data_IF_148065163343
#
_entry.id   IF_148065163343
#
_cell.length_a   1.000
_cell.length_b   1.000
_cell.length_c   1.000
_cell.angle_alpha   90.00
_cell.angle_beta   90.00
_cell.angle_gamma   90.00
#
_symmetry.space_group_name_H-M   'P 1'
#
loop_
_entity.id
_entity.type
_entity.pdbx_description
1 polymer ?
#
# COMPACT_ATOMS: atom_id res chain seq x y z
N UNK A 1 -4.96 -0.15 -14.61
CA UNK A 1 -4.16 0.90 -15.64
C UNK A 1 -2.72 0.54 -14.96
N UNK A 2 -2.10 0.11 -15.82
CA UNK A 2 -0.61 0.27 -15.21
C UNK A 2 0.42 1.60 -15.84
N UNK A 3 0.23 2.19 -14.87
CA UNK A 3 0.95 3.76 -14.68
C UNK A 3 2.75 3.52 -14.91
N UNK A 4 2.82 3.73 -16.44
CA UNK A 4 4.09 3.70 -17.00
C UNK A 4 4.58 5.07 -16.55
N UNK A 5 5.34 4.98 -15.87
CA UNK A 5 6.11 6.03 -15.76
C UNK A 5 6.98 6.32 -16.44
N UNK A 6 7.42 7.14 -17.25
CA UNK A 6 9.24 7.82 -18.25
C UNK A 6 9.37 8.64 -17.81
N UNK A 7 11.21 8.64 -16.73
CA UNK A 7 12.26 8.73 -16.24
C UNK A 7 13.20 9.05 -16.88
N UNK A 8 13.09 10.46 -17.19
CA UNK A 8 14.27 11.21 -17.56
C UNK A 8 15.04 11.38 -16.23
N UNK A 9 16.51 10.79 -16.25
CA UNK A 9 17.35 10.76 -15.59
C UNK A 9 18.52 11.96 -15.69
N UNK A 10 18.34 12.66 -14.61
CA UNK A 10 20.31 13.61 -15.03
C UNK A 10 20.61 13.47 -13.35
N UNK A 11 21.34 12.29 -13.09
CA UNK A 11 22.17 11.90 -11.69
C UNK A 11 21.34 11.43 -10.67
N UNK A 12 21.47 9.77 -10.21
CA UNK A 12 21.09 9.60 -8.98
C UNK A 12 20.31 10.18 -7.57
N UNK A 13 19.09 11.18 -8.34
CA UNK A 13 18.11 11.24 -6.89
C UNK A 13 16.66 10.57 -8.11
N UNK A 14 16.53 9.56 -7.09
CA UNK A 14 15.41 8.52 -8.36
C UNK A 14 13.58 9.13 -8.52
N UNK A 15 13.52 10.35 -7.81
CA UNK A 15 12.33 10.74 -8.06
C UNK A 15 12.35 12.49 -7.40
N UNK A 16 12.29 13.37 -8.51
CA UNK A 16 12.31 14.58 -8.48
C UNK A 16 10.94 15.63 -9.36
N UNK A 17 10.40 14.61 -9.95
CA UNK A 17 9.32 15.00 -10.81
C UNK A 17 9.07 14.10 -11.74
N UNK A 18 7.17 14.12 -11.79
CA UNK A 18 6.49 13.37 -11.70
C UNK A 18 5.84 14.12 -12.81
N UNK A 19 5.99 13.90 -14.63
CA UNK A 19 5.32 14.08 -15.62
C UNK A 19 4.16 12.88 -15.78
N UNK A 20 2.53 13.39 -16.48
CA UNK A 20 1.87 12.37 -16.61
C UNK A 20 1.80 12.39 -17.78
N UNK A 21 1.90 10.92 -18.62
CA UNK A 21 2.08 10.70 -20.10
C UNK A 21 0.90 10.53 -20.92
N UNK A 22 0.18 10.27 -20.13
CA UNK A 22 -1.84 9.89 -20.61
C UNK A 22 -2.20 8.95 -20.43
N UNK A 23 -3.56 9.14 -20.27
CA UNK A 23 -4.88 7.77 -20.18
C UNK A 23 -4.86 6.88 -21.55
N UNK A 24 -4.20 6.20 -21.80
CA UNK A 24 -4.77 5.85 -23.44
C UNK A 24 -5.40 5.01 -23.14
N UNK A 25 -6.82 5.14 -24.52
CA UNK A 25 -8.12 4.18 -24.27
C UNK A 25 -7.77 2.92 -24.52
N UNK A 26 -8.56 1.55 -23.71
CA UNK A 26 -7.90 0.44 -24.27
C UNK A 26 -9.60 -0.29 -24.65
N UNK A 27 -10.12 -0.42 -25.77
CA UNK A 27 -10.91 -0.87 -26.61
C UNK A 27 -11.70 -2.62 -25.59
N UNK A 28 -11.08 -2.94 -25.59
CA UNK A 28 -10.95 -4.63 -25.51
C UNK A 28 -10.44 -4.81 -23.13
N UNK A 29 -11.08 -4.83 -22.83
CA UNK A 29 -10.97 -5.10 -21.25
C UNK A 29 -9.96 -6.21 -21.21
N UNK A 30 -9.19 -6.90 -22.09
CA UNK A 30 -8.85 -8.42 -21.48
C UNK A 30 -7.21 -8.70 -22.53
N UNK A 31 -6.63 -7.61 -22.91
CA UNK A 31 -5.36 -7.66 -23.89
C UNK A 31 -4.33 -7.35 -23.29
N UNK A 32 -3.50 -8.01 -22.27
CA UNK A 32 -2.14 -7.39 -21.76
C UNK A 32 -1.21 -6.99 -23.00
N UNK A 33 -1.38 -7.47 -24.06
CA UNK A 33 -0.52 -6.99 -25.52
C UNK A 33 -1.54 -5.52 -25.81
N UNK A 34 -2.92 -5.14 -25.45
CA UNK A 34 -3.43 -4.16 -26.18
C UNK A 34 -2.81 -2.90 -24.93
N UNK A 35 -2.84 -3.18 -23.52
CA UNK A 35 -2.23 -2.94 -22.68
C UNK A 35 -0.91 -2.67 -22.92
N UNK A 36 -0.05 -2.81 -23.16
CA UNK A 36 1.66 -2.76 -23.89
C UNK A 36 1.57 -1.78 -24.92
N UNK A 37 1.22 -2.47 -25.83
CA UNK A 37 0.58 -1.41 -27.17
C UNK A 37 0.74 -0.29 -27.23
N UNK A 38 -0.79 0.15 -26.46
CA UNK A 38 -0.64 1.42 -25.96
C UNK A 38 -0.17 2.31 -25.00
N UNK A 39 0.43 1.92 -24.08
CA UNK A 39 1.87 2.27 -23.25
C UNK A 39 2.72 2.44 -24.60
N UNK A 40 3.03 1.28 -25.12
CA UNK A 40 4.77 1.66 -26.30
C UNK A 40 4.13 2.96 -26.83
N UNK A 41 2.77 3.20 -27.67
CA UNK A 41 2.62 4.06 -28.29
C UNK A 41 2.48 5.61 -27.75
N UNK A 42 1.82 5.18 -26.34
CA UNK A 42 2.11 6.78 -25.52
C UNK A 42 3.86 7.09 -25.72
N UNK A 43 4.65 6.10 -24.90
CA UNK A 43 6.00 6.17 -25.39
C UNK A 43 7.15 7.00 -26.02
N UNK A 44 6.31 6.20 -27.76
CA UNK A 44 6.68 7.02 -28.50
C UNK A 44 6.35 8.43 -29.42
N UNK A 45 5.01 8.49 -28.79
CA UNK A 45 4.59 10.35 -28.87
C UNK A 45 5.03 11.32 -27.82
N UNK A 46 5.77 10.48 -26.74
CA UNK A 46 6.39 11.87 -26.32
C UNK A 46 8.10 11.14 -26.34
N UNK A 47 8.08 10.73 -27.32
CA UNK A 47 9.90 10.65 -27.43
C UNK A 47 10.15 9.78 -26.69
N UNK A 48 9.78 8.92 -25.89
CA UNK A 48 10.30 8.24 -24.17
C UNK A 48 11.00 6.95 -24.76
N UNK A 49 10.71 6.82 -25.94
CA UNK A 49 11.13 4.60 -25.81
C UNK A 49 12.20 4.65 -25.58
N UNK A 50 13.24 5.19 -25.68
CA UNK A 50 15.00 4.88 -25.27
C UNK A 50 15.16 5.70 -24.07
N UNK A 51 14.46 6.31 -23.53
CA UNK A 51 14.65 7.34 -21.95
C UNK A 51 14.09 5.89 -20.90
N UNK A 52 12.98 5.17 -21.58
CA UNK A 52 12.50 3.75 -20.28
C UNK A 52 13.81 3.38 -19.49
N UNK A 53 13.97 3.79 -18.10
CA UNK A 53 14.71 2.80 -17.16
C UNK A 53 13.64 1.45 -16.45
N UNK A 54 12.70 1.99 -16.19
CA UNK A 54 12.21 1.49 -14.98
C UNK A 54 10.41 1.22 -15.28
N UNK A 55 10.10 0.09 -14.94
CA UNK A 55 8.41 -0.08 -14.76
C UNK A 55 7.73 0.09 -13.63
N UNK A 56 6.79 1.08 -13.37
CA UNK A 56 5.77 0.75 -12.07
C UNK A 56 4.79 -0.17 -11.87
N UNK A 57 4.22 -1.36 -11.91
CA UNK A 57 3.24 -1.78 -12.06
C UNK A 57 2.53 -2.53 -10.82
N UNK A 58 1.04 -2.58 -10.54
CA UNK A 58 0.33 -3.55 -9.69
C UNK A 58 1.15 -5.06 -10.33
N UNK A 59 1.30 -5.74 -8.88
CA UNK A 59 1.57 -7.10 -8.78
C UNK A 59 0.74 -8.19 -9.42
N UNK A 60 -0.47 -7.29 -9.84
CA UNK A 60 -1.34 -8.92 -10.84
C UNK A 60 -0.78 -9.81 -11.48
N UNK A 61 -1.38 -10.81 -11.75
CA UNK A 61 -0.48 -11.97 -12.66
C UNK A 61 -0.61 -10.98 -14.18
N UNK A 62 -1.37 -10.02 -14.61
CA UNK A 62 -1.64 -10.03 -15.62
C UNK A 62 -0.39 -9.05 -16.20
N UNK A 63 -0.15 -8.16 -15.18
CA UNK A 63 1.13 -7.72 -15.47
C UNK A 63 2.80 -8.43 -15.35
N UNK A 64 2.60 -8.77 -14.39
CA UNK A 64 3.53 -9.85 -14.43
C UNK A 64 4.00 -11.05 -14.76
N UNK A 65 3.04 -11.26 -15.78
CA UNK A 65 3.24 -12.52 -16.21
C UNK A 65 4.32 -12.74 -17.05
N UNK A 66 4.94 -13.94 -16.78
CA UNK A 66 6.63 -14.68 -17.55
C UNK A 66 6.42 -14.49 -18.83
N UNK A 67 5.29 -14.58 -19.40
CA UNK A 67 5.14 -15.09 -21.08
C UNK A 67 4.13 -14.03 -21.67
N UNK A 68 2.94 -13.71 -20.95
CA UNK A 68 2.31 -12.80 -21.81
C UNK A 68 1.71 -11.90 -21.00
N UNK A 69 2.41 -11.34 -19.43
CA UNK A 69 2.45 -10.13 -18.88
C UNK A 69 2.39 -9.15 -19.56
N UNK A 70 1.34 -8.13 -18.96
CA UNK A 70 1.72 -6.31 -20.10
C UNK A 70 3.16 -5.73 -20.00
N UNK A 71 3.51 -6.14 -18.86
CA UNK A 71 5.06 -5.54 -18.78
C UNK A 71 6.02 -6.58 -19.46
N UNK A 72 6.08 -7.60 -19.85
CA UNK A 72 6.69 -8.46 -20.42
C UNK A 72 6.62 -8.17 -22.07
N UNK A 73 5.54 -7.94 -22.51
CA UNK A 73 5.81 -7.74 -23.52
C UNK A 73 5.49 -6.57 -23.77
N UNK A 74 5.71 -5.64 -23.12
CA UNK A 74 6.29 -4.05 -22.86
C UNK A 74 7.43 -4.22 -23.48
N UNK A 75 8.33 -4.81 -22.39
CA UNK A 75 9.79 -5.28 -22.69
C UNK A 75 10.37 -5.95 -23.86
N UNK A 76 9.25 -6.60 -24.03
CA UNK A 76 10.16 -7.45 -25.71
C UNK A 76 9.92 -6.34 -26.95
N UNK A 77 8.57 -5.41 -26.92
CA UNK A 77 8.61 -4.02 -27.83
C UNK A 77 9.67 -3.13 -27.65
N UNK A 78 10.48 -2.82 -26.24
CA UNK A 78 11.20 -2.43 -26.17
C UNK A 78 12.48 -2.91 -26.56
N UNK A 79 13.04 -3.92 -26.63
CA UNK A 79 13.91 -4.71 -26.98
C UNK A 79 15.15 -4.35 -26.37
N UNK A 80 14.65 -4.59 -24.75
CA UNK A 80 16.12 -3.97 -23.67
C UNK A 80 15.33 -4.71 -22.57
N UNK A 81 16.40 -4.77 -21.63
CA UNK A 81 16.28 -5.58 -20.43
C UNK A 81 15.74 -3.76 -19.52
N UNK A 82 14.72 -3.92 -18.58
CA UNK A 82 13.95 -2.83 -18.10
C UNK A 82 13.45 -3.43 -16.26
N UNK A 83 13.87 -2.08 -15.44
CA UNK A 83 13.71 -2.76 -13.97
C UNK A 83 12.76 -2.82 -14.12
N UNK A 84 11.82 -3.76 -12.73
CA UNK A 84 10.58 -4.17 -12.49
C UNK A 84 10.14 -3.91 -11.38
N UNK A 85 9.26 -2.68 -10.94
CA UNK A 85 8.90 -1.69 -9.78
C UNK A 85 7.71 -2.63 -9.36
N UNK A 86 7.53 -3.19 -8.79
CA UNK A 86 5.76 -3.92 -8.11
C UNK A 86 5.46 -2.95 -7.44
N UNK A 87 4.20 -2.45 -7.08
CA UNK A 87 3.66 -1.76 -6.55
C UNK A 87 3.57 -1.97 -4.92
N UNK A 88 4.17 -1.43 -3.96
CA UNK A 88 4.11 -2.00 -2.36
C UNK A 88 2.64 -1.84 -1.70
N UNK A 89 2.25 -1.25 -2.34
CA UNK A 89 0.84 -0.62 -1.45
C UNK A 89 0.09 -1.79 -2.20
N UNK A 90 -0.01 -2.44 -3.60
CA UNK A 90 -0.83 -3.28 -3.50
C UNK A 90 -0.02 -4.69 -3.31
N UNK A 91 1.13 -5.12 -2.82
CA UNK A 91 1.77 -6.38 -2.22
C UNK A 91 1.00 -6.51 -0.56
N UNK A 92 0.93 -5.00 0.05
CA UNK A 92 0.51 -5.02 0.86
C UNK A 92 -1.09 -5.64 1.43
N UNK A 93 -1.83 -4.94 0.22
CA UNK A 93 -3.38 -5.42 0.20
C UNK A 93 -3.52 -6.81 -0.39
N UNK A 94 -2.33 -7.29 -0.97
CA UNK A 94 -2.68 -8.81 -1.04
C UNK A 94 -2.16 -9.61 0.19
N UNK A 95 -1.22 -9.51 1.15
CA UNK A 95 -0.78 -9.93 2.37
C UNK A 95 -1.86 -9.74 3.34
N UNK A 96 -2.67 -8.45 3.68
CA UNK A 96 -3.62 -8.15 4.10
C UNK A 96 -5.00 -9.23 4.03
N UNK A 97 -5.25 -9.09 2.47
CA UNK A 97 -6.35 -9.47 2.14
C UNK A 97 -6.31 -11.46 2.94
N UNK A 98 -5.11 -12.08 2.15
CA UNK A 98 -4.97 -13.53 2.65
C UNK A 98 -5.03 -13.78 3.92
N UNK A 99 -4.36 -12.75 5.21
CA UNK A 99 -4.79 -12.45 6.79
C UNK A 99 -5.90 -12.28 6.78
N UNK A 100 -6.89 -11.94 6.12
CA UNK A 100 -8.35 -11.61 6.40
C UNK A 100 -9.10 -12.78 5.92
N UNK A 101 -8.94 -13.21 4.68
CA UNK A 101 -9.06 -14.81 4.20
C UNK A 101 -9.13 -15.99 5.27
N UNK A 102 -8.03 -15.95 5.79
CA UNK A 102 -7.64 -16.92 6.66
C UNK A 102 -8.04 -16.78 7.96
N UNK A 103 -8.35 -15.14 8.53
CA UNK A 103 -8.85 -15.34 9.88
C UNK A 103 -10.41 -15.51 9.72
N UNK A 104 -11.38 -15.96 8.47
CA UNK A 104 -12.55 -15.87 8.14
C UNK A 104 -13.25 -14.85 8.85
N UNK A 105 -12.59 -13.84 8.92
CA UNK A 105 -13.86 -12.26 8.86
C UNK A 105 -14.89 -12.36 7.87
N UNK A 106 -15.89 -12.45 8.73
CA UNK A 106 -17.08 -12.26 7.97
C UNK A 106 -17.29 -11.05 7.48
N UNK A 107 -17.82 -11.07 6.03
CA UNK A 107 -17.87 -10.23 5.26
C UNK A 107 -19.45 -10.44 4.13
N UNK A 108 -19.83 -8.73 4.56
CA UNK A 108 -21.44 -8.82 3.76
C UNK A 108 -21.22 -7.65 3.09
N UNK A 109 -21.05 -8.14 1.68
CA UNK A 109 -21.01 -6.87 0.91
C UNK A 109 -20.03 -6.33 1.30
N UNK A 110 -19.79 -4.65 1.18
CA UNK A 110 -18.66 -3.48 1.14
C UNK A 110 -18.49 -3.30 2.85
N UNK A 111 -19.31 -4.05 3.58
CA UNK A 111 -18.79 -3.61 4.93
C UNK A 111 -18.93 -5.29 5.57
N UNK A 112 -17.66 -4.93 6.45
CA UNK A 112 -17.06 -5.89 7.76
C UNK A 112 -17.86 -5.33 8.64
N UNK A 113 -19.10 -6.42 9.35
CA UNK A 113 -19.79 -6.23 10.45
C UNK A 113 -18.92 -6.18 11.96
N UNK A 114 -18.07 -6.72 12.48
CA UNK A 114 -16.95 -6.29 12.96
C UNK A 114 -16.87 -4.94 13.03
N UNK A 115 -16.37 -3.86 11.80
CA UNK A 115 -15.88 -2.33 11.70
C UNK A 115 -17.25 -2.12 11.83
N UNK A 116 -18.21 -2.36 11.36
CA UNK A 116 -19.39 -1.66 11.40
C UNK A 116 -19.88 -1.62 13.21
N UNK A 117 -19.80 -3.22 13.66
CA UNK A 117 -20.28 -2.62 15.08
C UNK A 117 -19.12 -1.91 16.25
N UNK A 118 -18.03 -1.81 15.54
CA UNK A 118 -17.18 -0.90 16.44
C UNK A 118 -17.22 0.17 16.17
N UNK A 119 -17.63 0.86 15.02
CA UNK A 119 -17.66 1.89 14.70
C UNK A 119 -19.15 2.52 15.58
N UNK A 120 -20.29 1.93 15.41
CA UNK A 120 -21.23 1.72 16.35
C UNK A 120 -21.39 2.01 17.75
N UNK A 121 -19.98 1.87 18.42
CA UNK A 121 -20.14 1.50 20.08
C UNK A 121 -18.83 2.42 19.79
N UNK A 122 -18.26 3.32 19.21
CA UNK A 122 -17.21 4.28 19.71
C UNK A 122 -17.46 5.16 20.59
N UNK A 123 -18.97 5.74 21.10
CA UNK A 123 -19.33 6.26 22.30
C UNK A 123 -18.92 5.83 23.58
N UNK A 124 -18.94 4.37 23.44
CA UNK A 124 -18.94 3.70 24.61
C UNK A 124 -17.19 3.25 25.30
N UNK A 125 -16.52 3.81 24.55
CA UNK A 125 -15.13 2.76 24.09
C UNK A 125 -14.57 4.14 24.78
N UNK A 126 -13.88 3.70 26.46
CA UNK A 126 -12.75 4.82 26.84
C UNK A 126 -11.60 4.58 26.35
N UNK A 127 -11.13 6.07 25.35
CA UNK A 127 -9.41 5.91 25.19
C UNK A 127 -8.39 6.15 25.75
N UNK A 128 -8.48 6.29 27.50
CA UNK A 128 -7.85 6.92 28.02
C UNK A 128 -7.54 4.76 28.38
N UNK A 129 -8.59 3.54 28.41
CA UNK A 129 -8.00 2.42 29.08
C UNK A 129 -8.04 1.70 27.35
N UNK A 130 -6.51 1.39 27.28
CA UNK A 130 -6.36 0.48 25.87
C UNK A 130 -4.97 -0.50 26.80
N UNK A 131 -4.62 -1.35 25.61
CA UNK A 131 -3.95 -2.56 26.27
C UNK A 131 -3.24 -2.60 24.73
N UNK A 132 -1.63 -2.25 24.80
CA UNK A 132 -0.48 -2.53 24.05
C UNK A 132 -0.64 -3.81 23.34
N UNK A 133 -0.46 -4.29 22.36
CA UNK A 133 -0.08 -5.78 21.92
C UNK A 133 1.28 -6.10 22.38
N UNK A 134 1.93 -5.22 22.55
CA UNK A 134 3.23 -5.77 23.02
C UNK A 134 3.18 -6.72 24.57
N UNK A 135 2.07 -5.78 25.25
CA UNK A 135 1.82 -6.94 26.59
C UNK A 135 1.57 -9.05 26.10
N UNK A 136 1.49 -9.06 24.89
CA UNK A 136 1.13 -10.48 23.96
C UNK A 136 2.56 -10.74 24.27
N UNK A 137 2.87 -12.15 25.16
CA UNK A 137 4.31 -12.69 24.65
C UNK A 137 4.62 -12.94 23.50
N UNK A 138 2.93 -13.53 22.71
CA UNK A 138 3.60 -14.01 21.28
C UNK A 138 4.06 -12.72 20.54
N UNK A 139 3.90 -11.42 21.05
CA UNK A 139 4.38 -10.19 20.28
C UNK A 139 5.59 -10.06 20.49
N UNK A 140 5.44 -10.15 21.76
CA UNK A 140 7.34 -9.84 22.26
C UNK A 140 8.10 -10.52 22.01
N UNK A 141 7.86 -11.80 21.86
CA UNK A 141 8.69 -12.60 20.98
C UNK A 141 8.86 -12.32 19.49
N UNK A 142 8.30 -11.63 18.83
CA UNK A 142 8.56 -11.38 16.66
C UNK A 142 9.07 -10.27 17.14
N UNK A 143 9.26 -9.42 18.24
CA UNK A 143 9.67 -7.85 18.12
C UNK A 143 11.34 -7.94 19.11
N UNK A 144 11.50 -9.05 19.86
CA UNK A 144 12.41 -9.20 21.05
C UNK A 144 13.91 -8.15 20.87
N UNK A 145 14.06 -8.88 19.15
CA UNK A 145 15.88 -7.91 18.48
C UNK A 145 15.53 -6.83 17.82
N UNK A 146 14.62 -6.12 17.40
CA UNK A 146 14.20 -5.04 16.69
C UNK A 146 13.25 -4.32 17.10
N UNK A 147 12.76 -4.02 18.62
CA UNK A 147 11.44 -3.20 18.50
C UNK A 147 11.78 -2.00 19.14
N UNK A 148 13.04 -1.98 19.65
CA UNK A 148 13.77 -0.07 19.78
C UNK A 148 13.69 0.30 18.26
N UNK A 149 14.65 -0.64 17.23
CA UNK A 149 15.08 0.02 15.89
C UNK A 149 13.63 0.55 14.97
N UNK A 150 12.82 -1.02 15.43
CA UNK A 150 11.31 -0.66 14.82
C UNK A 150 10.30 0.84 14.94
N UNK A 151 10.74 0.97 16.42
CA UNK A 151 9.94 2.12 17.20
C UNK A 151 10.90 3.96 16.74
N UNK A 152 12.05 3.63 16.25
CA UNK A 152 13.26 4.73 16.02
C UNK A 152 12.19 4.86 14.31
N UNK A 153 12.27 3.77 13.83
CA UNK A 153 12.26 3.88 12.26
C UNK A 153 10.69 4.32 12.17
N UNK A 154 9.88 4.21 12.71
CA UNK A 154 8.34 4.39 12.84
C UNK A 154 8.12 5.91 13.18
N UNK A 155 9.07 6.57 14.62
CA UNK A 155 8.87 7.79 14.93
C UNK A 155 9.42 8.70 13.83
N UNK A 156 10.92 8.40 12.86
CA UNK A 156 11.27 9.06 11.92
C UNK A 156 10.91 8.96 11.00
N UNK A 157 9.38 7.84 10.96
CA UNK A 157 8.48 7.53 9.57
C UNK A 157 7.84 9.23 9.42
N UNK A 158 7.11 8.82 11.02
CA UNK A 158 5.80 10.32 11.28
C UNK A 158 6.63 11.88 10.98
N UNK A 159 7.82 12.24 11.38
CA UNK A 159 8.47 13.29 11.19
C UNK A 159 8.78 13.59 9.64
N UNK A 160 8.56 12.88 8.59
CA UNK A 160 8.39 13.06 6.63
C UNK A 160 7.19 13.13 6.66
N UNK A 161 7.22 13.96 5.97
CA UNK A 161 5.91 14.71 4.82
C UNK A 161 4.94 13.22 4.45
N UNK A 162 4.23 12.73 5.05
CA UNK A 162 3.08 11.82 4.80
C UNK A 162 2.51 12.24 3.24
N UNK A 163 1.87 11.22 2.74
CA UNK A 163 1.30 11.46 1.63
C UNK A 163 -0.63 12.00 1.96
N UNK A 164 -0.81 10.90 3.10
CA UNK A 164 -2.44 10.84 3.10
C UNK A 164 -2.21 11.06 5.37
N UNK A 165 -3.36 11.25 5.93
CA UNK A 165 -3.46 11.11 7.01
C UNK A 165 -4.00 10.12 7.90
N UNK A 166 -4.20 8.78 6.88
CA UNK A 166 -4.62 7.61 7.36
C UNK A 166 -3.19 6.99 7.26
N UNK A 167 -1.95 7.72 6.75
CA UNK A 167 -0.79 7.06 7.17
C UNK A 167 -0.60 7.46 7.94
N UNK A 168 -0.20 8.32 8.78
CA UNK A 168 -0.71 9.11 10.10
C UNK A 168 -0.87 8.23 10.63
N UNK A 169 -2.24 8.01 11.06
CA UNK A 169 -2.82 6.96 11.82
C UNK A 169 -2.37 5.97 11.95
N UNK A 170 -2.17 5.05 11.43
CA UNK A 170 -1.61 4.00 11.16
C UNK A 170 0.00 3.60 11.92
N UNK A 171 0.59 4.63 11.80
CA UNK A 171 1.67 4.69 12.61
C UNK A 171 1.79 5.15 13.77
N UNK A 172 1.34 5.73 13.66
CA UNK A 172 0.79 6.62 15.43
C UNK A 172 0.23 5.28 16.13
N UNK A 173 -0.50 3.92 15.40
CA UNK A 173 -0.79 3.11 15.66
C UNK A 173 -0.31 2.32 16.17
N UNK A 174 0.77 2.01 15.28
CA UNK A 174 1.89 0.98 15.57
C UNK A 174 2.62 1.26 16.67
N UNK A 175 3.36 2.58 16.35
CA UNK A 175 3.81 2.83 17.55
C UNK A 175 3.18 2.37 19.15
N UNK A 176 1.92 2.89 19.60
CA UNK A 176 0.97 2.77 20.44
C UNK A 176 1.02 1.28 20.58
N UNK A 177 0.26 0.38 19.72
CA UNK A 177 0.54 -1.27 19.95
C UNK A 177 1.91 -1.82 19.83
N UNK A 178 3.07 -1.57 19.59
CA UNK A 178 4.05 -2.11 20.52
C UNK A 178 4.66 -1.37 21.95
N UNK A 179 4.01 0.16 22.35
CA UNK A 179 4.26 0.22 23.51
C UNK A 179 4.95 1.16 23.73
N UNK A 180 4.92 2.25 22.69
CA UNK A 180 6.06 3.64 22.73
C UNK A 180 4.82 4.32 22.26
N UNK A 181 4.97 5.74 22.54
CA UNK A 181 4.69 6.88 22.26
C UNK A 181 4.83 7.70 21.39
N UNK A 182 3.93 7.94 20.45
CA UNK A 182 3.68 8.46 19.07
C UNK A 182 4.64 10.26 19.37
N UNK A 183 5.06 10.98 18.43
CA UNK A 183 5.49 11.93 19.02
C UNK A 183 4.25 12.92 19.40
N UNK A 184 3.58 13.14 18.72
CA UNK A 184 2.22 13.83 19.22
C UNK A 184 1.37 13.32 20.47
N UNK A 185 1.63 12.55 21.00
CA UNK A 185 1.16 11.91 22.20
C UNK A 185 0.25 10.56 21.92
N UNK A 186 -0.31 9.97 23.11
CA UNK A 186 -1.18 8.78 22.35
C UNK A 186 -2.68 9.42 22.35
N UNK A 187 -3.25 9.39 21.14
CA UNK A 187 -4.46 10.15 20.88
C UNK A 187 -5.26 8.95 19.88
N UNK A 188 -6.28 8.53 20.08
CA UNK A 188 -7.35 7.69 18.98
C UNK A 188 -8.27 8.36 18.48
N UNK A 189 -8.09 8.65 16.99
CA UNK A 189 -8.91 9.45 15.71
C UNK A 189 -10.07 8.37 16.18
N UNK A 190 -11.40 8.85 15.79
CA UNK A 190 -12.74 8.59 15.29
C UNK A 190 -12.57 7.39 14.24
N UNK A 191 -13.53 6.35 14.29
CA UNK A 191 -12.73 5.38 12.97
C UNK A 191 -13.51 5.86 11.69
N UNK A 192 -12.81 6.20 11.15
CA UNK A 192 -12.79 6.41 9.55
C UNK A 192 -13.51 5.47 8.90
N UNK A 193 -14.01 5.36 7.43
CA UNK A 193 -14.70 4.87 6.71
C UNK A 193 -14.02 3.58 6.17
N UNK A 194 -14.65 2.66 6.21
CA UNK A 194 -13.68 0.87 6.16
C UNK A 194 -14.25 0.16 5.21
N UNK A 195 -14.96 0.67 3.86
CA UNK A 195 -14.83 0.37 2.60
C UNK A 195 -13.92 -0.77 1.76
N UNK A 196 -13.89 -1.46 1.54
CA UNK A 196 -13.24 -3.02 1.21
C UNK A 196 -12.05 -2.22 0.19
N UNK A 197 -12.07 -1.04 -0.57
CA UNK A 197 -11.31 -0.83 -1.38
C UNK A 197 -10.33 -0.16 -0.76
N UNK A 198 -10.22 0.33 0.75
CA UNK A 198 -9.67 1.08 1.50
C UNK A 198 -8.51 -0.10 2.43
N UNK A 199 -7.46 -0.27 1.64
CA UNK A 199 -6.75 -1.47 2.59
C UNK A 199 -6.29 -0.94 4.14
N UNK A 200 -6.00 0.24 3.95
CA UNK A 200 -5.23 1.06 5.18
C UNK A 200 -6.44 0.60 6.31
N UNK A 201 -7.30 1.26 6.01
CA UNK A 201 -8.37 0.64 6.85
C UNK A 201 -8.78 -0.13 7.31
N UNK A 202 -8.53 -1.34 6.99
CA UNK A 202 -8.75 -2.92 7.46
C UNK A 202 -7.25 -3.29 8.48
N UNK A 203 -6.14 -2.68 8.20
CA UNK A 203 -5.61 -2.11 8.98
C UNK A 203 -5.27 -1.62 10.55
N UNK A 204 -5.88 0.10 10.33
CA UNK A 204 -6.15 0.97 11.32
C UNK A 204 -7.07 0.11 12.02
N UNK A 205 -8.28 -0.59 11.70
CA UNK A 205 -9.61 -1.04 12.66
C UNK A 205 -8.79 -2.26 12.85
N UNK A 206 -8.13 -3.17 12.46
CA UNK A 206 -7.52 -4.06 13.36
C UNK A 206 -6.73 -3.75 14.29
N UNK A 207 -5.85 -2.79 14.67
CA UNK A 207 -4.88 -2.32 15.51
C UNK A 207 -6.11 -1.77 16.58
N UNK A 208 -7.02 -1.01 16.15
CA UNK A 208 -7.89 -0.62 17.28
C UNK A 208 -8.69 -1.17 18.32
N UNK A 209 -9.21 -2.23 17.22
CA UNK A 209 -10.11 -3.63 18.26
C UNK A 209 -9.00 -4.05 18.55
N UNK A 210 -7.98 -4.29 18.86
CA UNK A 210 -6.54 -5.33 19.61
C UNK A 210 -6.61 -3.77 20.62
N UNK A 211 -6.55 -2.96 20.78
CA UNK A 211 -6.10 -1.89 21.80
C UNK A 211 -7.53 -1.65 22.94
N UNK A 212 -8.66 -1.79 22.06
CA UNK A 212 -9.76 -1.68 22.79
C UNK A 212 -10.64 -3.09 23.05
#
# INVERSE_FOLDING_TARGET
>A
VCLVYSWVTNRFRFFECYQFTGVPEITAASGNEVSASAVYNTLEDWNLVENVQAFGFDTTASKTGRLKGACTILEQKLERDVLYFGCRHHVFEIVLAAVFTKCKFTVSGPDIPLFKRFQANRSKINTQHFIPGINSTKVQEVFKNNLDDILISLKTAISKKLPREDHRELLDLSIIYLGGVPPGGIHFRKPGAYHMAKWMAKAIYTLKLHLF
#
